data_IF_931314869743
#
_entry.id   IF_931314869743
#
_cell.length_a   1.000
_cell.length_b   1.000
_cell.length_c   1.000
_cell.angle_alpha   90.00
_cell.angle_beta   90.00
_cell.angle_gamma   90.00
#
_symmetry.space_group_name_H-M   'P 1'
#
loop_
_entity.id
_entity.type
_entity.pdbx_description
1 polymer ?
#
# COMPACT_ATOMS: atom_id res chain seq x y z
N UNK A 1 -21.17 30.47 -26.96
CA UNK A 1 -20.74 29.58 -26.02
C UNK A 1 -21.33 29.60 -24.62
N UNK A 2 -22.47 29.59 -23.87
CA UNK A 2 -22.90 29.39 -23.14
C UNK A 2 -23.47 28.37 -22.67
N UNK A 3 -24.53 27.87 -23.70
CA UNK A 3 -24.90 26.25 -23.89
C UNK A 3 -23.83 25.36 -23.72
N UNK A 4 -22.43 25.45 -24.00
CA UNK A 4 -21.31 24.69 -24.17
C UNK A 4 -20.94 24.62 -23.13
N UNK A 5 -20.91 25.80 -21.99
CA UNK A 5 -20.64 25.61 -20.31
C UNK A 5 -21.45 24.64 -19.73
N UNK A 6 -22.56 25.45 -20.30
CA UNK A 6 -24.02 24.29 -19.70
C UNK A 6 -23.91 22.78 -19.23
N UNK A 7 -23.61 22.56 -20.53
CA UNK A 7 -23.77 21.20 -20.41
C UNK A 7 -21.96 20.44 -19.86
N UNK A 8 -21.19 21.23 -20.23
CA UNK A 8 -20.32 20.74 -19.49
C UNK A 8 -20.31 20.50 -17.67
N UNK A 9 -20.74 21.86 -16.79
CA UNK A 9 -21.17 21.46 -15.75
C UNK A 9 -22.11 20.74 -15.09
N UNK A 10 -23.08 20.02 -15.79
CA UNK A 10 -23.92 19.13 -16.02
C UNK A 10 -23.02 17.86 -16.18
N UNK A 11 -22.51 17.42 -16.73
CA UNK A 11 -21.82 16.31 -17.26
C UNK A 11 -20.51 15.92 -15.90
N UNK A 12 -20.26 17.68 -15.43
CA UNK A 12 -18.54 17.55 -14.38
C UNK A 12 -19.49 16.94 -13.09
N UNK A 13 -20.78 17.48 -12.88
CA UNK A 13 -21.54 16.54 -11.94
C UNK A 13 -21.79 15.15 -11.93
N UNK A 14 -22.17 15.05 -12.69
CA UNK A 14 -22.26 13.32 -13.14
C UNK A 14 -20.88 12.07 -12.94
N UNK A 15 -20.05 12.91 -13.05
CA UNK A 15 -18.58 12.34 -13.21
C UNK A 15 -18.18 12.49 -11.75
N UNK A 16 -18.88 13.56 -10.88
CA UNK A 16 -18.66 13.49 -9.66
C UNK A 16 -19.35 12.61 -8.54
N UNK A 17 -20.42 12.34 -9.09
CA UNK A 17 -21.40 11.27 -8.60
C UNK A 17 -20.54 10.02 -8.77
N UNK A 18 -20.33 9.44 -10.36
CA UNK A 18 -19.62 8.27 -10.09
C UNK A 18 -18.40 7.94 -9.53
N UNK A 19 -17.52 9.10 -9.36
CA UNK A 19 -16.23 9.01 -8.93
C UNK A 19 -16.95 8.56 -7.44
N UNK A 20 -17.82 9.21 -6.14
CA UNK A 20 -18.15 8.81 -5.28
C UNK A 20 -18.78 7.64 -5.47
N UNK A 21 -19.62 6.82 -6.17
CA UNK A 21 -19.88 5.49 -6.00
C UNK A 21 -18.81 4.93 -6.05
N UNK A 22 -17.66 5.16 -6.65
CA UNK A 22 -16.62 4.20 -7.29
C UNK A 22 -16.16 4.63 -5.57
N UNK A 23 -15.21 5.60 -5.40
CA UNK A 23 -15.16 5.53 -3.71
C UNK A 23 -16.05 4.38 -2.65
N UNK A 24 -16.98 4.34 -2.92
CA UNK A 24 -18.14 4.22 -1.98
C UNK A 24 -17.78 2.53 -1.96
N UNK A 25 -17.82 1.65 -3.57
CA UNK A 25 -17.81 0.64 -3.23
C UNK A 25 -16.47 -0.01 -3.04
N UNK A 26 -15.32 1.01 -3.84
CA UNK A 26 -13.78 0.45 -3.03
C UNK A 26 -13.45 0.36 -1.29
N UNK A 27 -14.45 1.66 -0.75
CA UNK A 27 -14.53 1.50 0.89
C UNK A 27 -14.64 -0.02 1.18
N UNK A 28 -15.97 -0.35 1.04
CA UNK A 28 -16.41 -2.27 1.35
C UNK A 28 -15.73 -3.59 0.89
N UNK A 29 -15.12 -2.89 -0.51
CA UNK A 29 -13.96 -4.07 -0.96
C UNK A 29 -12.78 -3.84 -0.21
N UNK A 30 -12.12 -3.00 0.08
CA UNK A 30 -10.54 -2.62 0.60
C UNK A 30 -10.60 -3.98 1.92
N UNK A 31 -11.50 -3.87 3.07
CA UNK A 31 -10.95 -4.91 4.17
C UNK A 31 -11.23 -6.51 3.51
N UNK A 32 -12.07 -6.55 2.63
CA UNK A 32 -12.12 -7.91 2.16
C UNK A 32 -10.44 -8.06 1.47
N UNK A 33 -10.16 -7.45 0.62
CA UNK A 33 -8.69 -7.38 -0.38
C UNK A 33 -7.61 -7.40 0.81
N UNK A 34 -7.36 -6.56 1.25
CA UNK A 34 -6.41 -6.09 2.69
C UNK A 34 -6.35 -7.92 3.66
N UNK A 35 -7.72 -8.48 3.81
CA UNK A 35 -7.12 -9.56 4.36
C UNK A 35 -6.91 -10.59 3.45
N UNK A 36 -7.22 -11.10 2.63
CA UNK A 36 -6.58 -11.70 1.46
C UNK A 36 -5.26 -11.27 1.62
N UNK A 37 -4.85 -9.72 1.32
CA UNK A 37 -2.83 -9.45 0.95
C UNK A 37 -2.50 -10.42 2.15
N UNK A 38 -2.81 -10.20 3.62
CA UNK A 38 -2.33 -9.96 4.93
C UNK A 38 -2.47 -11.77 5.15
N UNK A 39 -3.26 -12.43 4.50
CA UNK A 39 -2.99 -14.35 4.59
C UNK A 39 -2.39 -14.45 3.48
N UNK A 40 -1.41 -13.88 2.56
CA UNK A 40 -0.68 -14.26 1.28
C UNK A 40 0.57 -14.12 2.00
N UNK A 41 0.53 -12.51 2.36
CA UNK A 41 1.89 -12.31 3.35
C UNK A 41 2.26 -13.49 4.22
N UNK A 42 1.00 -13.46 5.19
CA UNK A 42 1.34 -14.69 6.74
C UNK A 42 2.13 -16.06 6.07
N UNK A 43 1.49 -16.49 5.15
CA UNK A 43 2.07 -17.66 4.53
C UNK A 43 3.22 -17.80 4.01
N UNK A 44 3.64 -16.53 2.99
CA UNK A 44 5.23 -16.57 2.99
C UNK A 44 6.27 -16.62 3.74
N UNK A 45 5.54 -15.69 4.93
CA UNK A 45 6.67 -15.44 6.43
C UNK A 45 6.68 -16.49 7.17
N UNK A 46 5.88 -17.17 7.07
CA UNK A 46 5.82 -18.88 8.03
C UNK A 46 6.58 -19.67 6.96
N UNK A 47 6.51 -19.95 5.43
CA UNK A 47 7.14 -20.58 4.94
C UNK A 47 9.06 -20.39 4.98
N UNK A 48 9.21 -18.97 5.30
CA UNK A 48 10.21 -18.40 5.18
C UNK A 48 11.14 -18.89 6.41
N UNK A 49 10.28 -18.73 7.47
CA UNK A 49 11.19 -18.89 8.79
C UNK A 49 11.17 -20.49 9.50
N UNK A 50 10.23 -21.67 8.53
CA UNK A 50 10.52 -22.83 8.68
C UNK A 50 11.88 -22.95 7.75
N UNK A 51 12.18 -22.40 6.69
CA UNK A 51 13.69 -22.89 5.89
C UNK A 51 14.60 -22.13 6.79
N UNK A 52 14.64 -20.95 7.45
CA UNK A 52 16.15 -20.42 8.13
C UNK A 52 15.67 -21.22 9.38
N UNK A 53 14.57 -21.73 10.05
CA UNK A 53 15.18 -22.85 11.30
C UNK A 53 15.87 -23.76 10.69
N UNK A 54 15.37 -24.76 9.47
CA UNK A 54 15.82 -25.97 8.83
C UNK A 54 17.53 -25.56 8.74
N UNK A 55 17.76 -24.37 8.43
CA UNK A 55 19.47 -23.97 7.86
C UNK A 55 20.27 -23.33 9.12
N UNK A 56 19.43 -22.67 9.95
CA UNK A 56 20.65 -21.71 11.22
C UNK A 56 19.93 -22.13 12.57
N UNK A 57 18.85 -23.54 12.34
CA UNK A 57 18.88 -24.11 13.49
C UNK A 57 18.42 -23.07 14.75
N UNK A 58 18.02 -21.54 14.63
CA UNK A 58 17.64 -20.76 15.52
C UNK A 58 16.94 -19.72 15.00
N UNK A 59 15.80 -18.85 15.94
CA UNK A 59 15.27 -17.60 14.92
C UNK A 59 15.76 -16.57 15.57
N UNK A 60 15.93 -15.96 14.66
CA UNK A 60 16.78 -14.53 15.01
C UNK A 60 16.45 -13.17 14.64
N UNK A 61 16.45 -12.39 15.91
CA UNK A 61 15.57 -10.85 15.65
C UNK A 61 16.48 -10.21 15.63
N UNK A 62 17.04 -9.55 14.37
CA UNK A 62 17.40 -8.45 13.59
C UNK A 62 17.37 -7.15 14.81
N UNK A 63 15.98 -6.88 15.22
CA UNK A 63 15.42 -5.57 15.81
C UNK A 63 15.16 -6.16 17.22
N UNK A 64 15.17 -4.89 18.05
CA UNK A 64 15.08 -5.32 19.54
C UNK A 64 13.82 -4.68 20.00
N UNK A 65 12.91 -4.15 18.88
CA UNK A 65 11.65 -3.75 19.81
C UNK A 65 10.58 -5.08 18.95
N UNK A 66 9.74 -5.41 19.81
CA UNK A 66 8.32 -6.04 19.67
C UNK A 66 7.35 -5.51 18.40
N UNK A 67 7.59 -4.85 17.63
CA UNK A 67 7.31 -4.18 17.11
C UNK A 67 6.74 -5.11 15.65
N UNK A 68 5.81 -5.45 14.91
CA UNK A 68 6.53 -6.18 13.99
C UNK A 68 6.76 -5.23 12.64
N UNK A 69 7.62 -5.46 11.97
CA UNK A 69 8.64 -5.27 11.13
C UNK A 69 8.13 -5.77 9.86
N UNK A 70 7.16 -5.25 8.67
CA UNK A 70 7.27 -5.84 7.53
C UNK A 70 8.48 -6.65 6.59
N UNK A 71 8.30 -8.02 6.75
CA UNK A 71 9.77 -8.06 6.12
C UNK A 71 10.51 -7.96 4.54
N UNK A 72 11.29 -7.10 4.99
CA UNK A 72 11.93 -6.57 3.24
C UNK A 72 12.07 -7.48 2.20
N UNK A 73 12.34 -8.76 2.07
CA UNK A 73 11.88 -10.43 1.35
C UNK A 73 10.87 -9.76 0.70
N UNK A 74 9.90 -10.02 0.86
CA UNK A 74 8.33 -9.93 -0.02
C UNK A 74 8.16 -8.92 -1.15
N UNK A 75 8.80 -7.39 -0.85
CA UNK A 75 8.84 -6.53 -1.25
C UNK A 75 10.12 -6.09 -2.51
N UNK A 76 11.07 -6.64 -2.03
CA UNK A 76 12.23 -6.80 -2.83
C UNK A 76 12.10 -8.00 -4.55
N UNK A 77 11.33 -8.81 -4.33
CA UNK A 77 10.60 -9.26 -5.94
C UNK A 77 9.77 -8.49 -6.22
N UNK A 78 8.90 -7.61 -5.69
CA UNK A 78 7.74 -6.46 -6.74
C UNK A 78 9.35 -5.35 -6.72
N UNK A 79 10.28 -4.58 -5.79
CA UNK A 79 11.12 -4.02 -6.31
C UNK A 79 11.60 -4.07 -7.74
N UNK A 80 12.29 -5.23 -7.69
CA UNK A 80 13.07 -5.44 -8.23
C UNK A 80 12.67 -5.76 -9.62
N UNK A 81 11.54 -6.26 -10.23
CA UNK A 81 10.48 -5.98 -11.15
C UNK A 81 9.54 -4.57 -11.28
N UNK A 82 10.14 -3.91 -10.40
CA UNK A 82 9.27 -2.30 -10.71
C UNK A 82 10.31 -1.17 -11.27
N UNK A 83 11.62 -1.67 -10.77
CA UNK A 83 12.78 -0.96 -11.23
C UNK A 83 12.91 0.85 -11.01
N UNK A 84 12.04 0.64 -9.54
CA UNK A 84 12.33 1.65 -9.11
C UNK A 84 13.29 2.02 -7.93
N UNK A 85 14.17 3.21 -8.12
CA UNK A 85 15.56 3.73 -7.71
C UNK A 85 15.57 4.18 -6.36
N UNK A 86 16.45 3.35 -5.78
CA UNK A 86 16.76 3.39 -4.33
C UNK A 86 17.14 4.23 -3.52
N UNK A 87 16.23 5.47 -3.06
CA UNK A 87 16.38 6.50 -2.82
C UNK A 87 15.99 7.00 -1.54
N UNK A 88 15.43 5.88 -0.54
CA UNK A 88 15.26 6.24 0.84
C UNK A 88 15.92 5.26 1.86
N UNK A 89 17.07 5.25 1.73
CA UNK A 89 17.47 5.20 2.71
C UNK A 89 18.07 6.52 3.36
N UNK A 90 18.30 6.10 4.73
CA UNK A 90 18.56 7.53 5.55
C UNK A 90 17.49 8.60 6.02
N UNK A 91 16.18 8.10 6.62
CA UNK A 91 15.55 8.81 7.48
C UNK A 91 15.15 8.19 8.91
N UNK A 92 15.22 8.93 9.79
CA UNK A 92 14.68 8.03 10.82
C UNK A 92 13.33 7.71 11.70
N UNK A 93 13.54 6.42 11.71
CA UNK A 93 12.03 5.61 12.44
C UNK A 93 11.46 6.59 13.35
N UNK A 94 10.87 7.28 13.24
CA UNK A 94 9.58 7.82 13.71
C UNK A 94 7.64 7.91 12.29
N UNK A 95 7.42 6.85 12.97
CA UNK A 95 5.73 7.12 12.21
C UNK A 95 5.43 7.53 10.74
N UNK A 96 5.05 6.99 10.15
CA UNK A 96 4.18 7.17 8.70
C UNK A 96 3.10 7.71 8.50
N UNK A 97 3.00 9.02 8.93
CA UNK A 97 1.60 9.72 8.55
C UNK A 97 1.12 9.28 6.97
N UNK A 98 0.18 8.94 6.93
CA UNK A 98 -0.67 9.16 5.64
C UNK A 98 -0.77 10.07 5.34
N UNK A 99 -0.11 10.88 3.99
CA UNK A 99 0.10 12.03 3.39
C UNK A 99 0.17 11.78 2.01
N UNK A 100 -0.60 11.30 1.41
CA UNK A 100 -0.60 11.53 -0.12
C UNK A 100 -1.61 12.94 -0.25
N UNK A 101 -0.95 13.17 -1.20
CA UNK A 101 -0.90 14.76 -1.62
C UNK A 101 -1.83 14.99 -1.82
N UNK A 102 -2.67 15.95 -1.26
CA UNK A 102 -3.66 16.96 -1.53
C UNK A 102 -3.29 17.88 -2.95
N UNK A 103 -2.97 18.06 -3.54
CA UNK A 103 -3.01 19.26 -4.22
C UNK A 103 -3.72 20.61 -4.19
N UNK A 104 -3.91 21.39 -3.30
CA UNK A 104 -3.92 22.75 -3.23
C UNK A 104 -3.14 23.58 -3.68
N UNK A 105 -3.58 23.76 -5.07
CA UNK A 105 -2.57 25.48 -5.62
C UNK A 105 -3.69 26.25 -5.64
N UNK A 106 -3.64 27.28 -4.90
CA UNK A 106 -3.85 28.56 -4.78
C UNK A 106 -3.05 29.41 -5.60
#
# INVERSE_FOLDING_TARGET
MAYGLYKLFIGTRERNELAREKIWSRIHLIPLLQAEEDRDQARRYFADKAREKELLGTDTKIYNSDRYVMDPRHIYLAKLLTGFNSQIRETNLHVYPISFEIGLSV
#
